data_IF_576503316328
#
_entry.id   IF_576503316328
#
_cell.length_a   1.000
_cell.length_b   1.000
_cell.length_c   1.000
_cell.angle_alpha   90.00
_cell.angle_beta   90.00
_cell.angle_gamma   90.00
#
_symmetry.space_group_name_H-M   'P 1'
#
loop_
_entity.id
_entity.type
_entity.pdbx_description
1 polymer ?
#
# COMPACT_ATOMS: atom_id res chain seq x y z
N UNK A 1 1.11 -13.01 5.57
CA UNK A 1 2.59 -12.02 5.53
C UNK A 1 3.34 -12.07 6.20
N UNK A 2 4.77 -11.70 6.16
CA UNK A 2 5.54 -11.35 7.06
C UNK A 2 6.26 -10.47 7.04
N UNK A 3 6.03 -9.61 8.56
CA UNK A 3 6.51 -7.86 8.20
C UNK A 3 8.58 -8.08 8.33
N UNK A 4 9.11 -7.72 7.75
CA UNK A 4 10.46 -7.87 8.09
C UNK A 4 10.86 -6.44 8.67
N UNK A 5 10.29 -5.38 7.88
CA UNK A 5 10.63 -3.86 8.12
C UNK A 5 9.66 -3.38 8.14
N UNK A 6 9.53 -2.17 9.51
CA UNK A 6 8.40 -1.64 9.48
C UNK A 6 8.33 -0.11 10.27
N UNK A 7 8.70 0.97 9.57
CA UNK A 7 9.07 2.19 10.31
C UNK A 7 8.27 3.34 9.75
N UNK A 8 7.00 3.28 10.53
CA UNK A 8 6.02 4.26 10.37
C UNK A 8 5.82 5.55 10.46
N UNK A 9 7.22 6.24 9.74
CA UNK A 9 8.18 7.40 10.19
C UNK A 9 8.22 8.01 8.85
N UNK A 10 8.39 9.36 8.97
CA UNK A 10 9.12 10.22 7.70
C UNK A 10 10.26 9.76 8.01
N UNK A 11 11.02 8.97 6.17
CA UNK A 11 12.32 8.51 6.12
C UNK A 11 12.41 6.78 6.83
N UNK A 12 11.35 6.28 6.96
CA UNK A 12 11.17 4.90 7.36
C UNK A 12 11.30 4.17 6.41
N UNK A 13 11.89 2.67 6.83
CA UNK A 13 11.72 1.95 5.34
C UNK A 13 10.72 0.93 5.83
N UNK A 14 10.39 0.53 5.07
CA UNK A 14 9.15 -0.97 5.32
C UNK A 14 9.95 -2.12 4.35
N UNK A 15 9.00 -3.47 4.71
CA UNK A 15 9.63 -4.35 3.76
C UNK A 15 8.64 -5.44 4.39
N UNK A 16 7.65 -6.26 3.54
CA UNK A 16 7.05 -7.19 3.86
C UNK A 16 6.79 -8.56 2.59
N UNK A 17 6.49 -9.72 3.16
CA UNK A 17 6.23 -10.76 2.38
C UNK A 17 5.03 -11.13 2.39
N UNK A 18 4.03 -11.37 1.12
CA UNK A 18 2.67 -12.34 1.15
C UNK A 18 3.53 -13.45 0.31
N UNK A 19 2.42 -14.17 0.92
CA UNK A 19 2.57 -15.82 0.62
C UNK A 19 0.90 -16.08 0.26
N UNK A 20 0.47 -16.72 -0.74
CA UNK A 20 -0.51 -17.49 -1.20
C UNK A 20 -0.66 -18.68 -0.84
N UNK A 21 -1.59 -19.46 -0.74
CA UNK A 21 -2.31 -20.91 -0.14
C UNK A 21 -0.92 -21.89 -1.09
N UNK A 22 -0.33 -21.45 -1.87
CA UNK A 22 0.43 -22.59 -2.41
C UNK A 22 1.56 -22.28 -2.04
N UNK A 23 1.83 -21.42 -1.37
CA UNK A 23 3.27 -21.10 -1.02
C UNK A 23 4.03 -20.36 -1.83
N UNK A 24 3.91 -19.49 -3.14
CA UNK A 24 4.47 -18.78 -3.70
C UNK A 24 4.86 -17.17 -3.15
N UNK A 25 5.76 -16.72 -3.29
CA UNK A 25 6.15 -15.07 -2.42
C UNK A 25 5.73 -14.30 -3.08
N UNK A 26 5.16 -13.15 -2.56
CA UNK A 26 5.46 -12.25 -2.94
C UNK A 26 6.28 -10.75 -1.94
N UNK A 27 7.44 -10.54 -1.98
CA UNK A 27 8.19 -9.39 -1.52
C UNK A 27 7.88 -8.10 -2.13
N UNK A 28 7.88 -7.40 -1.12
CA UNK A 28 7.30 -5.57 -1.46
C UNK A 28 8.27 -4.54 -0.60
N UNK A 29 8.64 -3.62 -1.09
CA UNK A 29 9.88 -2.60 -0.06
C UNK A 29 9.33 -1.38 -0.67
N UNK A 30 9.92 -0.20 0.36
CA UNK A 30 9.98 0.90 0.24
C UNK A 30 10.40 1.87 1.14
N UNK A 31 10.17 3.11 1.14
CA UNK A 31 10.60 3.74 2.32
C UNK A 31 9.21 5.39 2.30
N UNK A 32 9.20 5.88 3.51
CA UNK A 32 8.05 6.55 3.54
C UNK A 32 8.53 8.03 3.71
N UNK A 33 8.59 8.97 2.43
CA UNK A 33 8.87 10.25 2.28
C UNK A 33 8.69 10.69 3.76
N UNK A 34 7.23 11.10 3.48
CA UNK A 34 6.16 11.58 4.53
C UNK A 34 5.77 10.43 5.33
N UNK A 35 5.12 10.74 6.85
CA UNK A 35 4.60 9.80 7.78
C UNK A 35 4.08 11.12 8.60
N UNK A 36 2.86 12.01 8.37
CA UNK A 36 2.07 13.39 8.73
C UNK A 36 1.05 12.58 9.66
N UNK A 37 0.55 12.10 10.69
CA UNK A 37 -0.72 11.91 11.80
C UNK A 37 -1.40 12.83 11.50
N UNK A 38 -2.72 12.97 11.44
CA UNK A 38 -3.33 11.58 10.44
C UNK A 38 -3.95 12.49 9.49
N UNK A 39 -2.83 13.01 8.85
CA UNK A 39 -3.42 13.62 7.36
C UNK A 39 -2.70 12.86 6.42
N UNK A 40 -1.61 12.33 6.65
CA UNK A 40 -0.98 11.88 4.62
C UNK A 40 -0.11 11.17 4.88
N UNK A 41 0.14 10.31 4.49
CA UNK A 41 1.31 9.33 4.16
C UNK A 41 1.61 9.40 2.74
N UNK A 42 2.87 9.36 2.70
CA UNK A 42 4.00 9.14 0.94
C UNK A 42 5.01 8.51 1.22
N UNK A 43 4.87 7.54 0.54
CA UNK A 43 6.08 6.48 0.40
C UNK A 43 6.28 5.86 -1.16
N UNK A 44 7.83 5.52 -1.31
CA UNK A 44 7.87 4.85 -2.52
C UNK A 44 6.93 2.99 -2.13
N UNK A 45 7.15 2.41 -3.83
CA UNK A 45 6.31 1.13 -3.54
C UNK A 45 7.01 0.18 -4.50
N UNK A 46 7.73 -1.04 -4.36
CA UNK A 46 8.22 -1.54 -5.19
C UNK A 46 7.93 -3.55 -5.18
N UNK A 47 7.62 -3.82 -6.34
CA UNK A 47 7.91 -5.56 -6.10
C UNK A 47 8.86 -5.72 -6.63
N UNK A 48 9.39 -7.12 -5.99
CA UNK A 48 10.72 -7.51 -6.25
C UNK A 48 10.76 -8.42 -7.37
N UNK A 49 9.90 -9.20 -7.31
CA UNK A 49 9.29 -10.29 -8.17
C UNK A 49 9.47 -9.88 -9.48
N UNK A 50 9.67 -8.73 -10.05
CA UNK A 50 9.61 -8.20 -11.72
C UNK A 50 10.65 -8.89 -12.10
N UNK A 51 11.56 -9.37 -13.21
CA UNK A 51 12.86 -9.65 -14.01
C UNK A 51 13.45 -8.26 -13.87
N UNK A 52 12.85 -6.67 -14.25
CA UNK A 52 13.77 -6.14 -14.42
C UNK A 52 13.15 -5.14 -12.91
N UNK A 53 14.48 -4.49 -12.44
CA UNK A 53 14.26 -3.43 -10.92
C UNK A 53 13.91 -2.10 -11.87
N UNK A 54 13.50 -1.44 -10.66
CA UNK A 54 13.54 0.03 -10.84
C UNK A 54 12.29 0.23 -11.21
N UNK A 55 10.89 -0.23 -11.23
CA UNK A 55 9.90 -0.42 -11.60
C UNK A 55 8.99 0.11 -9.92
N UNK A 56 9.34 1.24 -9.78
CA UNK A 56 9.70 2.06 -8.53
C UNK A 56 7.81 2.90 -8.43
N UNK A 57 7.14 2.51 -7.87
CA UNK A 57 5.68 3.63 -8.02
C UNK A 57 5.69 4.76 -6.64
N UNK A 58 5.18 5.46 -6.79
CA UNK A 58 5.46 6.90 -5.38
C UNK A 58 3.73 6.74 -5.17
N UNK A 59 3.26 6.25 -4.13
CA UNK A 59 2.66 6.26 -3.40
C UNK A 59 1.76 7.39 -2.74
N UNK A 60 0.67 8.13 -2.65
CA UNK A 60 0.33 9.39 -1.44
C UNK A 60 -1.52 8.66 -1.03
N UNK A 61 -1.15 8.49 0.21
CA UNK A 61 -2.38 8.31 1.01
C UNK A 61 -2.59 9.57 2.05
N UNK A 62 -4.20 9.78 1.31
CA UNK A 62 -4.60 11.19 2.10
C UNK A 62 -5.66 10.96 2.53
N UNK A 63 -6.31 11.41 4.23
CA UNK A 63 -7.20 10.78 4.76
C UNK A 63 -7.72 12.34 5.33
N UNK A 64 -8.83 12.46 4.86
CA UNK A 64 -9.91 13.72 5.41
C UNK A 64 -10.68 13.65 5.84
N UNK A 65 -11.37 14.22 6.99
CA UNK A 65 -12.44 13.48 8.24
C UNK A 65 -13.63 14.22 7.14
N UNK A 66 -14.62 12.95 7.48
CA UNK A 66 -15.98 13.47 7.11
C UNK A 66 -17.10 14.20 8.00
N UNK A 67 -18.66 14.04 7.92
CA UNK A 67 -19.40 14.46 9.29
C UNK A 67 -19.36 12.94 9.26
N UNK A 68 -19.88 12.84 10.68
CA UNK A 68 -20.40 11.49 11.60
C UNK A 68 -19.20 10.60 11.77
N UNK A 69 -18.14 11.30 12.05
CA UNK A 69 -16.70 10.70 12.51
C UNK A 69 -16.46 9.43 11.27
N UNK A 70 -16.28 10.04 10.31
CA UNK A 70 -15.94 9.00 9.35
C UNK A 70 -14.63 9.49 8.31
N UNK A 71 -14.24 9.48 7.77
CA UNK A 71 -12.88 9.06 6.66
C UNK A 71 -13.14 9.08 5.55
N UNK A 72 -12.65 9.92 4.47
CA UNK A 72 -12.27 9.88 3.02
C UNK A 72 -10.92 9.19 2.91
N UNK A 73 -10.29 8.11 2.56
CA UNK A 73 -8.82 8.24 2.01
C UNK A 73 -9.26 8.26 0.73
N UNK A 74 -7.84 8.89 0.11
CA UNK A 74 -7.99 8.91 -0.96
C UNK A 74 -6.06 8.52 -1.49
N UNK A 75 -6.10 7.82 -2.01
CA UNK A 75 -4.86 7.06 -2.78
C UNK A 75 -4.87 7.38 -4.34
N UNK A 76 -3.26 7.77 -4.48
CA UNK A 76 -2.84 8.35 -5.37
C UNK A 76 -1.48 7.62 -5.79
N UNK A 77 -1.17 6.33 -6.84
CA UNK A 77 -0.23 5.96 -7.60
C UNK A 77 0.35 6.48 -8.44
N UNK A 78 1.74 6.76 -8.78
CA UNK A 78 2.16 7.55 -9.75
C UNK A 78 3.63 6.43 -10.15
N UNK A 79 3.07 5.78 -11.32
CA UNK A 79 4.15 4.97 -12.10
C UNK A 79 5.02 5.38 -13.34
N UNK A 80 6.32 4.98 -13.47
CA UNK A 80 7.72 5.32 -13.83
C UNK A 80 6.75 5.46 -15.27
N UNK A 81 5.73 4.25 -16.36
CA UNK A 81 5.76 4.14 -17.44
C UNK A 81 3.95 4.29 -17.64
N UNK A 82 3.61 4.61 -18.26
CA UNK A 82 2.23 3.87 -19.13
C UNK A 82 1.73 2.55 -18.83
N UNK A 83 2.76 1.77 -19.29
CA UNK A 83 2.74 0.04 -19.17
C UNK A 83 3.11 0.08 -17.71
N UNK A 84 3.79 0.60 -16.94
CA UNK A 84 3.63 -0.09 -15.74
C UNK A 84 2.68 -0.01 -15.16
N UNK A 85 2.12 1.13 -15.29
CA UNK A 85 0.35 1.14 -14.85
C UNK A 85 -0.57 0.52 -15.31
N UNK A 86 -0.35 -0.07 -16.84
CA UNK A 86 -1.64 -1.02 -17.26
C UNK A 86 -0.91 -2.28 -16.46
N UNK A 87 0.19 -3.00 -16.70
CA UNK A 87 0.75 -3.84 -16.00
C UNK A 87 0.10 -4.01 -14.49
N UNK A 88 0.32 -3.26 -14.00
CA UNK A 88 -0.83 -3.69 -12.18
C UNK A 88 -1.87 -3.45 -12.27
N UNK A 89 -2.69 -2.82 -13.37
CA UNK A 89 -4.10 -2.96 -13.86
C UNK A 89 -4.28 -4.51 -13.81
N UNK A 90 -3.67 -5.12 -14.83
CA UNK A 90 -3.52 -5.95 -15.26
C UNK A 90 -3.21 -7.46 -13.90
N UNK A 91 -2.64 -7.24 -13.48
CA UNK A 91 -1.89 -8.12 -12.12
C UNK A 91 -3.55 -8.21 -11.16
N UNK A 92 -4.21 -7.88 -11.34
CA UNK A 92 -5.60 -8.00 -10.12
C UNK A 92 -5.27 -6.79 -8.97
N UNK A 93 -5.13 -5.70 -9.10
CA UNK A 93 -4.66 -4.81 -8.43
C UNK A 93 -5.83 -4.63 -7.18
N UNK A 94 -7.05 -4.04 -8.75
CA UNK A 94 -8.37 -3.88 -8.27
C UNK A 94 -8.91 -4.30 -7.53
N UNK A 95 -8.70 -5.61 -7.67
CA UNK A 95 -9.08 -7.00 -6.50
C UNK A 95 -8.71 -6.98 -5.34
N UNK A 96 -7.40 -7.00 -5.79
CA UNK A 96 -6.67 -7.28 -4.14
C UNK A 96 -6.87 -5.83 -3.42
N UNK A 97 -6.80 -4.47 -3.83
CA UNK A 97 -7.38 -3.52 -3.11
C UNK A 97 -8.73 -2.95 -2.29
N UNK A 98 -9.44 -3.56 -2.96
CA UNK A 98 -11.08 -3.87 -2.69
C UNK A 98 -10.96 -4.88 -1.48
N UNK A 99 -10.59 -5.96 -1.71
CA UNK A 99 -10.25 -7.38 -0.82
C UNK A 99 -9.45 -6.66 0.41
N UNK A 100 -8.56 -5.73 0.72
CA UNK A 100 -7.55 -4.98 1.68
C UNK A 100 -8.55 -4.29 2.20
N UNK A 101 -9.37 -3.11 1.65
CA UNK A 101 -10.28 -2.66 2.03
C UNK A 101 -11.36 -3.09 3.35
N UNK A 102 -11.96 -3.89 2.14
CA UNK A 102 -13.16 -5.00 2.76
C UNK A 102 -12.52 -5.76 4.64
N UNK A 103 -11.16 -6.04 4.50
CA UNK A 103 -10.52 -6.59 5.70
C UNK A 103 -10.55 -5.28 6.53
N UNK A 104 -10.41 -4.16 6.12
CA UNK A 104 -9.77 -2.82 6.94
C UNK A 104 -11.36 -2.51 7.51
N UNK A 105 -12.20 -2.94 6.94
CA UNK A 105 -13.73 -2.16 7.33
C UNK A 105 -14.07 -3.47 8.71
N UNK A 106 -13.99 -4.48 8.64
CA UNK A 106 -13.90 -5.60 9.44
C UNK A 106 -12.86 -5.57 10.59
N UNK A 107 -11.27 -4.76 10.87
CA UNK A 107 -10.68 -4.55 11.57
C UNK A 107 -11.10 -3.36 12.33
N UNK A 108 -11.60 -2.23 11.60
CA UNK A 108 -12.10 -0.94 11.94
C UNK A 108 -13.30 -1.03 13.50
N UNK A 109 -14.30 -2.16 12.70
CA UNK A 109 -15.19 -2.42 13.62
C UNK A 109 -15.13 -3.23 14.60
N UNK A 110 -13.87 -4.08 14.88
CA UNK A 110 -13.14 -4.32 16.43
C UNK A 110 -12.75 -3.28 16.95
N UNK A 111 -12.21 -2.25 16.09
CA UNK A 111 -11.00 -1.44 16.81
C UNK A 111 -12.18 -0.02 17.33
N UNK A 112 -13.61 -0.50 17.46
CA UNK A 112 -14.15 0.81 17.64
C UNK A 112 -14.07 0.57 19.31
N UNK A 113 -14.20 1.25 19.98
CA UNK A 113 -14.69 1.09 21.59
C UNK A 113 -15.88 1.30 22.09
#
# INVERSE_FOLDING_TARGET
MTLEVFEPKSGGSWRYIHRDQEGNEYAFHGVNHEVTEPERIIGTFEYEGLPEKGHVILDTARFEALPGDRTKLTSQSVFQTVEDRDGMLQSGMEEGVNDSYNRLDELLEKMKK
#
